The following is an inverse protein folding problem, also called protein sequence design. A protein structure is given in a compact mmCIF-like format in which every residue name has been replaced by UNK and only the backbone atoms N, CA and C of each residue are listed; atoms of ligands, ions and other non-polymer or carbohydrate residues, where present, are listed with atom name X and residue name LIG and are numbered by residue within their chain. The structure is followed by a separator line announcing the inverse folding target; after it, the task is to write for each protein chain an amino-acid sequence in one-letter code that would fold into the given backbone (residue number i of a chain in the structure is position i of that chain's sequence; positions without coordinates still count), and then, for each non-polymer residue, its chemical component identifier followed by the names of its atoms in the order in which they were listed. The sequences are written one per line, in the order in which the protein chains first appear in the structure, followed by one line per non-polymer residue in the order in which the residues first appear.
data_IF_286573423308
#
_entry.id   IF_286573423308
#
_cell.length_a   1.000
_cell.length_b   1.000
_cell.length_c   1.000
_cell.angle_alpha   90.00
_cell.angle_beta   90.00
_cell.angle_gamma   90.00
#
_symmetry.space_group_name_H-M   'P 1'
#
loop_
_entity.id
_entity.type
_entity.pdbx_description
1 polymer ?
#
# COMPACT_ATOMS: atom_id res chain seq x y z
N UNK A 1 11.16 -3.78 4.78
CA UNK A 1 10.96 -4.39 4.27
C UNK A 1 10.90 -4.27 2.25
N UNK A 2 11.35 -4.98 1.58
CA UNK A 2 11.38 -4.56 0.11
C UNK A 2 9.97 -4.96 -0.76
N UNK A 3 9.03 -4.22 -1.21
CA UNK A 3 8.56 -4.34 -2.05
C UNK A 3 7.85 -4.59 -3.03
N UNK A 4 8.27 -5.84 -3.80
CA UNK A 4 7.47 -5.99 -5.71
C UNK A 4 6.82 -7.67 -5.32
N UNK A 5 5.85 -7.52 -5.14
CA UNK A 5 5.13 -8.72 -4.75
C UNK A 5 3.75 -8.77 -5.55
N UNK A 6 3.62 -9.63 -6.39
CA UNK A 6 2.01 -9.58 -7.28
C UNK A 6 1.08 -9.55 -6.35
N UNK A 7 0.13 -10.59 -6.17
CA UNK A 7 -0.74 -11.02 -5.12
C UNK A 7 -0.65 -11.93 -4.21
N UNK A 8 -1.02 -12.02 -3.32
CA UNK A 8 -1.28 -13.25 -2.88
C UNK A 8 -1.50 -14.93 -3.90
N UNK A 9 -0.89 -16.19 -3.42
CA UNK A 9 -1.23 -16.61 -4.30
C UNK A 9 -2.46 -17.51 -4.13
N UNK A 10 -3.44 -17.35 -4.90
CA UNK A 10 -4.63 -17.75 -4.96
C UNK A 10 -4.84 -19.48 -5.45
N UNK A 11 -4.85 -20.24 -4.46
CA UNK A 11 -5.00 -21.32 -4.64
C UNK A 11 -5.96 -22.05 -3.27
N UNK A 12 -6.89 -23.00 -3.91
CA UNK A 12 -7.74 -24.29 -3.05
C UNK A 12 -6.98 -24.43 -1.73
N UNK A 13 -5.76 -25.17 -2.18
CA UNK A 13 -4.89 -25.43 -0.80
C UNK A 13 -4.54 -24.07 0.10
N UNK A 14 -4.00 -23.08 -0.40
CA UNK A 14 -3.55 -21.79 0.46
C UNK A 14 -4.94 -21.31 1.29
N UNK A 15 -6.31 -21.40 0.57
CA UNK A 15 -7.51 -20.89 1.43
C UNK A 15 -7.68 -21.69 2.61
N UNK A 16 -8.00 -23.33 2.42
CA UNK A 16 -8.13 -23.99 3.12
C UNK A 16 -7.19 -24.13 3.81
N UNK A 17 -5.91 -23.22 4.38
CA UNK A 17 -4.59 -23.57 5.54
C UNK A 17 -4.52 -21.60 5.77
N UNK A 18 -5.92 -21.77 5.15
CA UNK A 18 -6.42 -20.11 6.07
C UNK A 18 -5.33 -18.91 5.54
N UNK A 19 -5.27 -18.69 4.26
CA UNK A 19 -4.29 -17.89 3.32
C UNK A 19 -4.36 -16.06 4.50
N UNK A 20 -5.90 -16.19 4.15
CA UNK A 20 -6.33 -14.83 5.72
C UNK A 20 -5.52 -14.60 6.38
N UNK A 21 -4.99 -15.86 7.32
CA UNK A 21 -4.72 -15.93 8.60
C UNK A 21 -3.30 -15.39 8.27
N UNK A 22 -2.14 -16.45 7.29
CA UNK A 22 -1.24 -15.79 7.15
C UNK A 22 -0.64 -14.74 7.02
N UNK A 23 -2.15 -13.62 5.98
CA UNK A 23 -1.30 -12.99 5.92
C UNK A 23 -1.76 -11.79 7.06
N UNK A 24 -2.84 -12.27 7.67
CA UNK A 24 -2.87 -11.12 8.47
C UNK A 24 -1.60 -11.05 9.91
N UNK A 25 -1.68 -12.48 9.89
CA UNK A 25 0.24 -12.49 10.95
C UNK A 25 1.21 -12.08 10.61
N UNK A 26 1.84 -11.90 9.23
CA UNK A 26 3.16 -11.36 8.59
C UNK A 26 2.39 -9.80 8.99
N UNK A 27 1.20 -9.19 8.89
CA UNK A 27 0.93 -8.05 8.89
C UNK A 27 1.06 -7.52 10.52
N UNK A 28 0.36 -8.18 11.45
CA UNK A 28 0.55 -8.27 12.77
C UNK A 28 2.05 -8.31 13.06
N UNK A 29 2.98 -9.14 12.86
CA UNK A 29 4.88 -9.20 13.08
C UNK A 29 5.05 -7.47 12.72
N UNK A 30 4.46 -7.22 11.57
CA UNK A 30 5.13 -5.79 11.43
C UNK A 30 4.61 -4.63 12.37
N UNK A 31 3.46 -5.04 12.42
CA UNK A 31 3.03 -3.74 13.42
C UNK A 31 3.58 -4.17 14.86
N UNK A 32 3.45 -5.45 15.05
CA UNK A 32 3.60 -5.81 17.11
C UNK A 32 5.28 -5.25 16.75
N UNK A 33 6.43 -5.04 15.83
CA UNK A 33 7.74 -4.70 15.83
C UNK A 33 7.66 -3.04 15.60
N UNK A 34 6.50 -2.40 14.92
CA UNK A 34 6.82 -1.25 14.90
C UNK A 34 6.08 -0.75 16.69
N UNK A 35 5.36 -1.59 17.55
CA UNK A 35 4.62 -1.12 18.74
C UNK A 35 5.73 -1.35 19.76
N UNK A 36 6.77 -2.33 19.59
CA UNK A 36 8.12 -2.85 20.18
C UNK A 36 9.14 -1.44 20.09
N UNK A 37 8.72 -0.33 19.20
CA UNK A 37 10.11 0.40 19.03
C UNK A 37 11.34 0.05 17.89
N UNK A 38 10.66 -1.04 17.12
CA UNK A 38 11.82 -1.18 16.06
C UNK A 38 10.94 -0.49 14.81
N UNK A 39 11.98 -0.03 14.13
CA UNK A 39 11.50 0.93 12.53
C UNK A 39 11.10 0.12 11.72
N UNK A 40 9.75 -0.39 11.15
CA UNK A 40 9.34 -0.57 10.32
C UNK A 40 9.21 -0.10 8.86
N UNK A 41 9.85 -0.02 7.82
CA UNK A 41 10.29 0.55 6.63
C UNK A 41 9.99 -0.37 5.35
N UNK A 42 8.72 0.16 4.77
CA UNK A 42 8.37 -0.58 3.54
C UNK A 42 9.27 0.31 2.25
N UNK A 43 9.44 -0.37 1.36
CA UNK A 43 9.96 0.13 -0.19
C UNK A 43 9.69 -0.17 -1.16
N UNK A 44 8.77 0.58 -1.35
CA UNK A 44 7.53 0.19 -2.74
C UNK A 44 8.47 0.20 -4.06
N UNK A 45 9.20 -0.90 -4.52
CA UNK A 45 10.09 -0.25 -5.74
C UNK A 45 9.39 -1.23 -7.42
N UNK A 46 8.41 -2.33 -6.91
CA UNK A 46 7.59 -2.96 -8.29
C UNK A 46 5.96 -2.81 -8.50
N UNK A 47 5.34 -3.97 -8.20
CA UNK A 47 4.15 -4.14 -8.59
C UNK A 47 3.88 -5.20 -7.20
N UNK A 48 2.92 -4.51 -6.26
CA UNK A 48 1.85 -5.01 -5.36
C UNK A 48 0.52 -4.92 -5.96
N UNK A 49 0.24 -6.11 -5.27
CA UNK A 49 -1.59 -6.01 -4.95
C UNK A 49 -2.51 -7.08 -3.95
N UNK A 50 -3.61 -6.52 -3.89
CA UNK A 50 -4.03 -7.04 -3.00
C UNK A 50 -3.96 -7.40 -1.38
N UNK A 51 -4.17 -8.70 -0.80
CA UNK A 51 -3.83 -9.19 0.53
C UNK A 51 -1.91 -8.90 0.53
N UNK A 52 -1.54 -9.52 -0.36
CA UNK A 52 0.55 -9.02 -0.33
C UNK A 52 1.00 -7.90 -0.07
N UNK A 53 -0.24 -6.66 -0.65
CA UNK A 53 -0.21 -5.17 -0.41
C UNK A 53 -0.41 -4.86 1.10
N UNK A 54 -1.51 -5.43 1.66
CA UNK A 54 -2.32 -4.88 2.28
C UNK A 54 -0.54 -5.80 3.52
N UNK A 55 -0.96 -6.93 3.50
CA UNK A 55 0.30 -7.65 4.63
C UNK A 55 1.76 -7.11 4.71
N UNK A 56 2.38 -6.13 3.87
CA UNK A 56 3.39 -5.66 3.72
C UNK A 56 3.60 -4.43 3.71
N UNK A 57 3.55 -3.52 2.24
CA UNK A 57 3.64 -1.91 2.62
C UNK A 57 2.70 -1.19 2.95
N UNK A 58 1.44 -2.06 3.62
CA UNK A 58 0.62 -0.66 4.10
C UNK A 58 0.21 -1.35 5.74
N UNK A 59 1.05 -2.53 6.04
CA UNK A 59 1.24 -3.05 7.58
C UNK A 59 2.84 -2.06 8.46
N UNK A 60 3.80 -1.41 7.14
CA UNK A 60 4.74 -0.92 7.91
C UNK A 60 4.61 0.74 7.95
N UNK A 61 5.20 1.01 9.10
CA UNK A 61 5.12 2.48 9.72
C UNK A 61 5.07 3.72 8.99
N UNK A 62 6.02 3.30 7.89
CA UNK A 62 7.20 4.55 6.93
C UNK A 62 6.57 3.92 5.60
N UNK A 63 6.00 4.12 4.78
CA UNK A 63 5.92 3.62 3.51
C UNK A 63 6.73 4.62 2.93
N UNK A 64 8.11 4.37 1.77
CA UNK A 64 8.61 5.08 1.03
C UNK A 64 8.14 4.28 -0.61
N UNK A 65 8.25 4.94 -1.41
CA UNK A 65 8.03 4.59 -2.96
C UNK A 65 8.83 5.12 -3.87
N UNK A 66 9.47 4.11 -4.77
CA UNK A 66 10.26 4.28 -5.59
C UNK A 66 9.68 4.68 -7.03
N UNK A 67 9.88 6.04 -8.04
CA UNK A 67 8.90 6.10 -9.34
C UNK A 67 8.99 4.67 -9.74
N UNK A 68 7.94 4.50 -10.83
CA UNK A 68 7.69 3.71 -11.16
C UNK A 68 6.81 2.35 -10.61
N UNK A 69 7.15 2.68 -9.02
CA UNK A 69 6.22 1.27 -8.53
C UNK A 69 4.51 1.54 -9.26
N UNK A 70 4.38 -0.04 -8.71
CA UNK A 70 2.57 -0.48 -9.29
C UNK A 70 1.85 -0.73 -8.72
N UNK A 71 0.93 -0.37 -7.26
CA UNK A 71 0.54 -0.79 -6.40
C UNK A 71 -1.05 -0.81 -6.62
N UNK A 72 -1.79 -2.10 -6.71
CA UNK A 72 -3.18 -1.60 -6.73
C UNK A 72 -3.98 -2.56 -6.01
N UNK A 73 -5.64 -2.21 -6.15
CA UNK A 73 -6.44 -3.46 -4.63
C UNK A 73 -6.56 -4.26 -5.86
N UNK A 74 -6.80 -4.27 -6.70
CA UNK A 74 -7.26 -5.44 -7.80
C UNK A 74 -6.54 -5.55 -9.53
N UNK A 75 -6.46 -5.87 -10.18
CA UNK A 75 -6.22 -5.12 -11.29
C UNK A 75 -7.83 -5.38 -12.25
N UNK A 76 -7.69 -4.54 -13.26
CA UNK A 76 -8.82 -3.85 -14.21
C UNK A 76 -9.56 -5.14 -14.79
N UNK A 77 -9.01 -6.22 -15.52
CA UNK A 77 -9.64 -7.91 -15.94
C UNK A 77 -10.29 -8.04 -15.20
N UNK A 78 -9.64 -8.53 -13.58
CA UNK A 78 -10.71 -8.89 -12.65
C UNK A 78 -11.80 -8.11 -11.77
N UNK A 79 -11.55 -6.91 -11.53
CA UNK A 79 -12.53 -5.58 -11.79
C UNK A 79 -13.79 -6.08 -12.16
N UNK A 80 -13.47 -6.24 -13.77
CA UNK A 80 -14.47 -6.29 -14.81
C UNK A 80 -14.88 -7.95 -14.23
N UNK A 81 -14.27 -8.71 -14.40
CA UNK A 81 -15.12 -10.05 -13.86
C UNK A 81 -16.07 -9.61 -12.80
N UNK A 82 -15.72 -9.21 -11.45
CA UNK A 82 -16.13 -9.43 -10.21
C UNK A 82 -17.45 -8.62 -10.14
N UNK A 83 -17.03 -7.46 -10.86
CA UNK A 83 -18.30 -5.98 -11.05
C UNK A 83 -19.06 -6.41 -12.25
N UNK A 84 -18.99 -7.26 -12.82
CA UNK A 84 -19.65 -6.97 -14.47
C UNK A 84 -19.53 -6.05 -15.11
N UNK A 85 -18.61 -4.77 -14.88
CA UNK A 85 -18.62 -4.06 -15.81
C UNK A 85 -17.86 -4.18 -17.30
N UNK A 86 -17.76 -3.28 -18.41
CA UNK A 86 -16.96 -3.80 -19.39
C UNK A 86 -16.05 -2.80 -18.91
N UNK A 87 -14.56 -3.99 -19.56
CA UNK A 87 -13.19 -3.18 -19.15
C UNK A 87 -12.69 -2.00 -19.58
N UNK A 88 -13.52 -1.40 -20.57
CA UNK A 88 -13.29 0.36 -21.06
C UNK A 88 -14.01 0.89 -20.43
N UNK A 89 -15.28 0.29 -19.68
CA UNK A 89 -16.19 2.05 -18.80
C UNK A 89 -15.17 1.72 -17.50
N UNK A 90 -14.22 0.56 -17.14
CA UNK A 90 -13.54 0.73 -15.94
C UNK A 90 -12.08 1.62 -16.09
N UNK A 91 -12.00 1.48 -17.31
CA UNK A 91 -10.56 2.16 -17.61
C UNK A 91 -10.88 3.47 -17.52
N UNK A 92 -11.74 4.10 -17.97
CA UNK A 92 -12.66 5.45 -18.60
C UNK A 92 -12.86 6.18 -16.66
N UNK A 93 -13.17 5.11 -16.21
CA UNK A 93 -13.61 5.33 -14.78
C UNK A 93 -12.27 5.70 -13.78
N UNK A 94 -11.47 4.83 -14.32
CA UNK A 94 -9.67 4.90 -13.79
C UNK A 94 -9.07 5.96 -14.09
N UNK A 95 -9.75 7.20 -14.64
CA UNK A 95 -8.85 8.42 -15.38
C UNK A 95 -9.78 9.72 -14.35
N UNK A 96 -10.92 9.28 -13.23
CA UNK A 96 -11.35 10.51 -13.03
C UNK A 96 -11.37 9.77 -11.37
N UNK A 97 -11.22 8.41 -10.98
CA UNK A 97 -11.94 8.10 -9.58
C UNK A 97 -10.28 7.29 -9.24
N UNK A 98 -9.94 7.63 -8.04
CA UNK A 98 -8.45 6.37 -7.54
C UNK A 98 -9.17 5.57 -6.87
N UNK A 99 -9.91 5.11 -6.87
CA UNK A 99 -10.18 4.10 -6.24
C UNK A 99 -10.26 2.66 -7.45
N UNK A 100 -10.61 3.24 -8.76
CA UNK A 100 -10.96 2.12 -9.90
C UNK A 100 -9.57 2.65 -10.21
N UNK A 101 -8.11 3.58 -9.83
CA UNK A 101 -6.94 3.55 -10.46
C UNK A 101 -5.76 2.94 -10.04
N UNK A 102 -5.15 2.05 -10.41
CA UNK A 102 -4.07 2.18 -10.18
C UNK A 102 -2.66 2.77 -10.31
N UNK A 103 -1.52 2.44 -9.64
CA UNK A 103 -0.18 3.14 -9.50
C UNK A 103 0.04 4.25 -8.63
N UNK A 104 0.87 4.31 -8.28
CA UNK A 104 1.77 5.14 -7.29
C UNK A 104 1.07 6.74 -6.73
N UNK A 105 0.45 7.10 -8.13
CA UNK A 105 0.22 8.59 -7.83
C UNK A 105 -1.56 8.58 -7.31
N UNK A 106 -2.21 7.64 -7.40
CA UNK A 106 -3.01 7.25 -6.56
C UNK A 106 -3.06 7.06 -5.47
N UNK A 107 -2.28 6.17 -4.76
CA UNK A 107 -1.63 5.86 -3.36
C UNK A 107 -1.03 6.96 -2.84
N UNK A 108 -0.09 8.04 -2.92
CA UNK A 108 0.37 9.59 -2.55
C UNK A 108 -1.03 9.75 -2.75
N UNK A 109 -2.16 9.85 -2.92
CA UNK A 109 -3.03 11.11 -3.45
C UNK A 109 -4.30 10.33 -1.91
N UNK A 110 -4.47 9.28 -1.90
CA UNK A 110 -4.89 8.93 -0.67
C UNK A 110 -4.14 9.03 0.28
N UNK A 111 -2.78 9.33 0.94
CA UNK A 111 -2.40 9.83 1.90
C UNK A 111 -1.49 8.04 2.29
N UNK A 112 -1.42 7.36 1.87
CA UNK A 112 -0.53 6.30 2.51
C UNK A 112 1.18 6.34 2.46
N UNK A 113 1.93 7.14 1.23
CA UNK A 113 2.99 6.76 1.03
C UNK A 113 3.55 8.34 2.12
N UNK A 114 4.29 7.84 2.56
CA UNK A 114 5.31 9.02 3.43
C UNK A 114 6.17 9.67 2.60
N UNK A 115 6.68 9.22 1.51
CA UNK A 115 7.57 9.93 0.14
C UNK A 115 7.66 8.92 -0.88
N UNK A 116 7.69 9.70 -2.02
CA UNK A 116 8.45 9.15 -3.26
C UNK A 116 9.57 9.86 -3.24
N UNK A 117 10.59 8.86 -3.53
CA UNK A 117 11.77 9.00 -3.28
C UNK A 117 12.33 9.16 -5.08
N UNK A 118 13.35 10.83 -4.70
CA UNK A 118 14.49 11.26 -5.96
C UNK A 118 14.83 9.68 -6.55
N UNK A 119 14.75 9.45 -7.83
CA UNK A 119 16.01 8.77 -8.95
C UNK A 119 17.57 9.02 -9.01
N UNK A 120 17.51 10.66 -8.59
CA UNK A 120 18.71 10.97 -8.95
C UNK A 120 19.94 11.06 -8.02
N UNK A 121 19.09 10.75 -6.66
CA UNK A 121 19.74 10.62 -5.03
C UNK A 121 19.94 9.72 -4.90
N UNK A 122 20.85 9.13 -4.30
CA UNK A 122 21.30 7.59 -3.76
C UNK A 122 20.25 7.15 -2.67
N UNK A 123 19.67 5.62 -2.98
CA UNK A 123 18.81 5.17 -2.07
C UNK A 123 19.26 5.26 -0.72
N UNK A 124 20.30 4.83 -0.54
CA UNK A 124 20.67 4.54 0.98
C UNK A 124 21.01 5.46 1.77
N UNK A 125 21.09 6.88 1.29
CA UNK A 125 21.19 8.22 1.75
C UNK A 125 19.50 8.40 1.79
N UNK A 126 18.57 8.20 1.38
CA UNK A 126 17.01 8.92 1.42
C UNK A 126 16.44 7.47 2.38
N UNK A 127 16.53 6.43 2.37
CA UNK A 127 16.42 5.57 3.15
C UNK A 127 16.91 5.91 5.21
N UNK A 128 18.25 6.22 5.06
CA UNK A 128 18.52 6.76 6.01
C UNK A 128 18.75 7.85 6.99
N UNK A 129 17.97 8.52 6.34
CA UNK A 129 16.93 10.14 6.55
C UNK A 129 15.82 9.41 7.03
N UNK A 130 15.02 8.89 6.83
CA UNK A 130 13.63 8.41 7.32
C UNK A 130 14.07 6.88 8.41
N UNK A 131 15.11 6.55 8.44
CA UNK A 131 15.40 5.43 9.67
C UNK A 131 16.17 6.68 10.81
N UNK A 132 16.63 8.02 10.23
CA UNK A 132 17.01 9.02 11.46
C UNK A 132 16.16 9.51 12.20
N UNK A 133 15.12 9.61 11.47
CA UNK A 133 13.48 10.12 12.07
C UNK A 133 13.28 9.86 13.66
N UNK A 134 12.36 10.58 14.42
CA UNK A 134 12.00 9.99 15.97
C UNK A 134 11.09 8.92 15.63
N UNK A 135 11.29 7.78 16.41
CA UNK A 135 10.68 6.38 16.32
C UNK A 135 9.06 6.84 16.89
N UNK A 136 8.93 7.54 17.90
CA UNK A 136 8.01 7.80 18.29
C UNK A 136 6.46 8.69 17.39
N UNK A 137 7.00 8.90 16.46
CA UNK A 137 6.39 10.15 15.83
C UNK A 137 5.15 9.39 15.24
N UNK A 138 3.96 10.34 15.30
CA UNK A 138 2.55 10.59 14.96
C UNK A 138 2.44 10.10 13.72
N UNK A 139 1.40 8.65 13.56
CA UNK A 139 1.26 8.22 12.14
C UNK A 139 0.13 9.47 11.27
N UNK A 140 0.71 10.31 9.88
CA UNK A 140 -0.26 11.46 9.45
C UNK A 140 -0.92 10.25 8.86
N UNK A 141 -0.65 9.13 8.24
CA UNK A 141 -1.68 8.50 7.17
C UNK A 141 -3.23 8.60 7.35
N UNK A 142 -3.28 8.58 8.95
CA UNK A 142 -5.19 8.89 9.69
C UNK A 142 -5.67 10.22 9.03
N UNK A 143 -4.31 11.23 9.32
CA UNK A 143 -4.90 12.48 8.67
C UNK A 143 -5.10 12.62 7.35
N UNK A 144 -4.21 11.61 6.78
CA UNK A 144 -3.97 12.09 4.86
C UNK A 144 -5.32 11.62 4.10
N UNK A 145 -5.44 10.28 4.71
CA UNK A 145 -6.48 9.44 4.36
C UNK A 145 -8.03 9.62 4.53
N UNK A 146 -8.29 10.92 5.16
CA UNK A 146 -9.54 10.88 5.51
C UNK A 146 -10.27 12.22 4.73
N UNK A 147 -9.62 12.46 3.74
CA UNK A 147 -10.37 14.01 3.16
C UNK A 147 -11.53 14.23 3.59
N UNK A 148 -12.47 13.10 2.79
CA UNK A 148 -13.97 13.36 2.41
C UNK A 148 -14.44 12.57 3.92
N UNK A 149 -13.82 11.73 4.50
CA UNK A 149 -14.30 11.22 6.14
C UNK A 149 -14.15 12.35 7.31
N UNK A 150 -13.29 13.26 7.20
CA UNK A 150 -12.97 14.97 7.43
C UNK A 150 -14.54 15.51 7.76
N UNK A 151 -15.01 15.68 6.09
CA UNK A 151 -16.26 16.10 6.36
C UNK A 151 -17.44 15.56 7.05
N UNK A 152 -17.21 14.54 6.77
CA UNK A 152 -18.51 13.53 7.68
C UNK A 152 -17.96 13.61 9.09
N UNK A 153 -16.85 13.44 9.56
CA UNK A 153 -16.46 13.14 11.32
C UNK A 153 -16.58 14.60 11.62
N UNK A 154 -17.05 15.73 10.68
CA UNK A 154 -17.68 17.19 11.14
C UNK A 154 -19.15 17.17 11.75
N UNK A 155 -19.93 16.40 10.79
CA UNK A 155 -21.62 16.54 10.54
C UNK A 155 -21.94 15.94 12.28
#
# INVERSE_FOLDING_TARGET
VLVDSDSQRMSKRDELLGLNEGLSHLAKCLMHADLAGHRTIGVLYGHTAAGAFIATALATRTLLAVPGAEPEVMDLPSMSRVTKLPINILKEMSRSTPVFAPGLDNLVKMGAVDAVLDPARALDAQVGEWLGKPADRVDPRASRGRPVAADVARR
#
